data_IF_794500614702
#
_entry.id   IF_794500614702
#
_cell.length_a   1.000
_cell.length_b   1.000
_cell.length_c   1.000
_cell.angle_alpha   90.00
_cell.angle_beta   90.00
_cell.angle_gamma   90.00
#
_symmetry.space_group_name_H-M   'P 1'
#
loop_
_entity.id
_entity.type
_entity.pdbx_description
1 polymer ?
#
# COMPACT_ATOMS: atom_id res chain seq x y z
N UNK A 1 -91.02 70.38 23.89
CA UNK A 1 -91.53 69.67 23.28
C UNK A 1 -90.78 68.60 22.09
N UNK A 2 -90.50 67.73 22.00
CA UNK A 2 -91.00 66.24 21.50
C UNK A 2 -89.88 66.69 20.20
N UNK A 3 -89.15 65.90 19.71
CA UNK A 3 -88.70 64.75 19.36
C UNK A 3 -87.81 64.90 18.36
N UNK A 4 -86.85 64.11 17.61
CA UNK A 4 -86.86 62.43 17.86
C UNK A 4 -85.41 61.91 17.70
N UNK A 5 -84.81 60.68 17.75
CA UNK A 5 -84.10 59.83 17.56
C UNK A 5 -83.32 59.58 16.14
N UNK A 6 -82.38 59.31 15.10
CA UNK A 6 -82.16 58.82 14.82
C UNK A 6 -80.43 58.22 14.70
N UNK A 7 -80.65 57.02 15.28
CA UNK A 7 -79.35 56.32 15.10
C UNK A 7 -79.02 55.96 13.63
N UNK A 8 -77.80 56.17 13.22
CA UNK A 8 -77.15 55.64 12.26
C UNK A 8 -75.35 54.64 13.01
N UNK A 9 -75.84 53.15 12.86
CA UNK A 9 -74.81 52.62 13.49
C UNK A 9 -73.63 52.00 12.54
N UNK A 10 -72.32 52.74 13.10
CA UNK A 10 -71.24 52.19 12.26
C UNK A 10 -70.75 51.19 12.97
N UNK A 11 -70.92 50.51 11.77
CA UNK A 11 -70.61 48.95 11.74
C UNK A 11 -68.32 49.27 11.30
N UNK A 12 -68.47 48.77 12.57
CA UNK A 12 -66.47 48.34 12.64
C UNK A 12 -66.20 46.94 12.56
N UNK A 13 -65.54 47.11 10.76
CA UNK A 13 -65.29 45.68 10.28
C UNK A 13 -63.52 45.59 11.13
N UNK A 14 -63.73 44.84 12.01
CA UNK A 14 -62.62 43.86 12.32
C UNK A 14 -61.87 43.04 11.59
N UNK A 15 -61.15 44.38 10.84
CA UNK A 15 -59.51 42.82 10.23
C UNK A 15 -58.96 42.50 10.73
N UNK A 16 -59.11 41.05 11.08
CA UNK A 16 -58.56 39.80 11.45
C UNK A 16 -57.22 39.52 10.62
N UNK A 17 -56.08 40.39 11.23
CA UNK A 17 -53.87 40.05 10.89
C UNK A 17 -54.08 38.47 11.59
N UNK A 18 -54.00 37.89 10.45
CA UNK A 18 -53.89 36.35 11.30
C UNK A 18 -52.11 36.21 10.69
N UNK A 19 -51.42 36.84 12.11
CA UNK A 19 -49.80 36.34 11.66
C UNK A 19 -49.71 34.58 11.70
N UNK A 20 -49.07 34.36 10.19
CA UNK A 20 -48.84 32.88 10.00
C UNK A 20 -47.28 32.97 10.52
N UNK A 21 -47.26 32.78 12.02
CA UNK A 21 -45.98 32.21 12.88
C UNK A 21 -45.52 30.96 11.88
N UNK A 22 -44.99 30.77 11.08
CA UNK A 22 -44.38 29.87 10.37
C UNK A 22 -43.04 28.73 11.01
N UNK A 23 -43.92 28.05 12.34
CA UNK A 23 -42.68 27.41 12.96
C UNK A 23 -41.46 26.65 11.57
N UNK A 24 -40.43 27.28 11.62
CA UNK A 24 -39.27 26.58 10.82
C UNK A 24 -38.70 25.39 12.08
N UNK A 25 -39.17 24.29 12.18
CA UNK A 25 -38.89 23.09 12.65
C UNK A 25 -37.30 22.88 12.43
N UNK A 26 -36.51 22.66 13.27
CA UNK A 26 -35.33 22.22 13.08
C UNK A 26 -35.28 21.60 11.75
N UNK A 27 -34.46 21.90 10.65
CA UNK A 27 -34.39 21.28 9.53
C UNK A 27 -33.41 20.03 9.72
N UNK A 28 -33.85 18.67 9.57
CA UNK A 28 -33.25 17.75 10.01
C UNK A 28 -31.76 17.60 9.14
N UNK A 29 -30.68 17.94 9.66
CA UNK A 29 -29.34 17.86 9.09
C UNK A 29 -29.31 16.42 8.35
N UNK A 30 -29.02 16.19 7.11
CA UNK A 30 -28.88 15.85 6.37
C UNK A 30 -27.01 14.75 6.84
N UNK A 31 -27.46 13.54 7.08
CA UNK A 31 -26.38 12.80 7.21
C UNK A 31 -25.22 13.03 6.59
N UNK A 32 -24.12 13.33 7.07
CA UNK A 32 -23.29 13.87 6.36
C UNK A 32 -22.60 12.42 5.60
N UNK A 33 -22.50 12.06 4.41
CA UNK A 33 -21.64 10.43 3.87
C UNK A 33 -20.54 10.21 4.39
N UNK A 34 -20.59 9.32 5.11
CA UNK A 34 -19.41 8.76 5.79
C UNK A 34 -18.69 8.66 4.97
N UNK A 35 -16.99 9.19 5.12
CA UNK A 35 -15.96 9.05 4.41
C UNK A 35 -15.68 7.98 3.97
N UNK A 36 -15.60 7.94 2.52
CA UNK A 36 -15.05 6.98 1.49
C UNK A 36 -14.08 5.67 2.62
N UNK A 37 -14.59 4.83 2.33
CA UNK A 37 -13.20 3.86 2.93
C UNK A 37 -11.87 4.04 2.03
N UNK A 38 -11.20 3.73 3.10
CA UNK A 38 -9.55 3.90 2.14
C UNK A 38 -8.93 2.45 1.73
N UNK A 39 -8.42 2.79 0.78
CA UNK A 39 -7.68 1.06 0.36
C UNK A 39 -7.51 -0.14 1.83
N UNK A 40 -8.18 -0.75 1.12
CA UNK A 40 -8.48 -2.53 2.07
C UNK A 40 -7.25 -3.77 1.09
N UNK A 41 -7.24 -3.56 -0.03
CA UNK A 41 -6.58 -4.48 -0.68
C UNK A 41 -5.32 -3.84 -1.72
N UNK A 42 -4.40 -4.94 -2.34
CA UNK A 42 -3.15 -4.77 -2.68
C UNK A 42 -3.71 -3.92 -4.07
N UNK A 43 -4.45 -3.85 -4.56
CA UNK A 43 -5.28 -3.60 -5.33
C UNK A 43 -6.23 -2.25 -5.56
N UNK A 44 -6.47 -1.77 -4.44
CA UNK A 44 -7.40 -0.80 -3.79
C UNK A 44 -6.04 0.11 -3.68
N UNK A 45 -4.87 -0.35 -3.17
CA UNK A 45 -4.12 0.83 -2.85
C UNK A 45 -3.20 1.31 -4.28
N UNK A 46 -2.79 -0.18 -5.11
CA UNK A 46 -2.20 0.88 -6.51
C UNK A 46 -3.21 1.89 -7.11
N UNK A 47 -4.13 1.16 -7.19
CA UNK A 47 -5.10 1.98 -8.09
C UNK A 47 -5.46 3.74 -7.60
N UNK A 48 -5.41 3.67 -5.70
CA UNK A 48 -5.65 4.40 -4.93
C UNK A 48 -4.23 5.92 -5.35
N UNK A 49 -2.97 5.03 -5.70
CA UNK A 49 -1.86 5.80 -5.54
C UNK A 49 -1.76 6.15 -7.42
N UNK A 50 -2.60 5.36 -7.83
CA UNK A 50 -2.34 5.77 -9.30
C UNK A 50 -3.25 7.45 -9.98
N UNK A 51 -4.62 6.79 -9.23
CA UNK A 51 -5.43 7.95 -9.46
C UNK A 51 -4.14 9.38 -8.79
N UNK A 52 -3.54 9.48 -7.73
CA UNK A 52 -3.35 10.52 -6.84
C UNK A 52 -2.06 10.95 -7.92
N UNK A 53 -1.50 10.19 -8.58
CA UNK A 53 -0.32 9.95 -9.86
C UNK A 53 -1.13 10.92 -10.92
N UNK A 54 -2.00 10.82 -11.35
CA UNK A 54 -3.19 11.40 -12.21
C UNK A 54 -2.93 12.53 -11.90
N UNK A 55 -3.62 12.65 -10.83
CA UNK A 55 -3.90 14.32 -10.23
C UNK A 55 -2.23 15.48 -10.25
N UNK A 56 -1.24 14.59 -9.66
CA UNK A 56 -0.47 15.19 -9.86
C UNK A 56 1.01 15.31 -10.73
N UNK A 57 0.18 14.67 -12.32
CA UNK A 57 0.78 14.42 -13.41
C UNK A 57 0.17 16.31 -14.07
N UNK A 58 -1.56 15.90 -14.17
CA UNK A 58 -2.03 17.23 -14.17
C UNK A 58 -1.75 18.20 -13.86
N UNK A 59 -1.32 18.60 -12.36
CA UNK A 59 -1.71 19.55 -11.77
C UNK A 59 -0.49 20.61 -11.14
N UNK A 60 0.43 19.47 -11.36
CA UNK A 60 1.91 19.74 -10.85
C UNK A 60 1.68 20.19 -9.05
N UNK A 61 2.12 21.33 -8.05
CA UNK A 61 1.98 21.34 -6.89
C UNK A 61 0.42 21.37 -6.54
N UNK A 62 -0.11 21.97 -7.53
CA UNK A 62 -1.17 22.78 -7.56
C UNK A 62 -2.34 21.55 -6.63
N UNK A 63 -2.38 20.50 -7.13
CA UNK A 63 -2.63 19.49 -6.77
C UNK A 63 -2.59 18.69 -4.90
N UNK A 64 -1.66 19.69 -4.61
CA UNK A 64 -1.57 19.48 -2.78
C UNK A 64 -2.72 20.44 -2.44
N UNK A 65 -3.31 21.18 -2.75
CA UNK A 65 -4.39 21.31 -2.07
C UNK A 65 -5.45 20.72 -2.05
N UNK A 66 -6.10 19.74 -3.13
CA UNK A 66 -6.81 18.71 -3.09
C UNK A 66 -6.58 17.46 -2.42
N UNK A 67 -5.24 16.86 -2.54
CA UNK A 67 -4.48 15.74 -2.06
C UNK A 67 -4.53 16.08 -0.44
N UNK A 68 -4.29 17.27 0.27
CA UNK A 68 -4.42 17.89 1.53
C UNK A 68 -5.72 17.76 2.25
N UNK A 69 -6.93 17.75 1.48
CA UNK A 69 -8.03 18.45 2.09
C UNK A 69 -8.90 17.03 2.99
N UNK A 70 -8.80 17.75 3.67
CA UNK A 70 -9.58 16.67 5.03
C UNK A 70 -10.53 16.26 4.57
N UNK A 71 -10.94 14.91 5.06
CA UNK A 71 -12.33 13.81 4.72
C UNK A 71 -12.79 14.12 3.00
N UNK A 72 -11.71 14.38 2.75
CA UNK A 72 -11.63 14.03 1.04
C UNK A 72 -11.46 12.43 1.02
N UNK A 73 -11.21 11.93 0.17
CA UNK A 73 -11.06 10.24 -0.83
C UNK A 73 -9.08 10.46 -0.18
N UNK A 74 -8.80 11.41 -0.07
CA UNK A 74 -7.12 11.34 -0.61
C UNK A 74 -6.56 11.60 1.34
N UNK A 75 -7.44 11.96 2.09
CA UNK A 75 -6.78 12.28 3.84
C UNK A 75 -7.91 11.84 3.91
N UNK A 76 -8.28 11.10 4.93
CA UNK A 76 -8.99 10.39 5.90
C UNK A 76 -9.04 9.04 6.60
N UNK A 77 -9.18 9.54 8.12
CA UNK A 77 -8.80 8.02 8.71
C UNK A 77 -7.14 8.20 9.32
N UNK A 78 -6.71 6.58 8.66
CA UNK A 78 -5.43 6.89 8.47
C UNK A 78 -5.03 6.72 6.98
N UNK A 79 -5.56 7.33 6.09
CA UNK A 79 -5.47 7.45 4.48
C UNK A 79 -4.86 8.47 4.22
N UNK A 80 -3.25 8.90 3.75
CA UNK A 80 -2.71 9.99 3.75
C UNK A 80 -2.11 9.52 2.35
N UNK A 81 -1.57 10.88 1.45
CA UNK A 81 -0.87 10.86 0.40
C UNK A 81 0.19 11.96 1.01
N UNK A 82 1.58 11.16 0.42
CA UNK A 82 2.98 11.91 0.12
C UNK A 82 3.21 12.48 -0.65
N UNK A 83 4.28 13.22 -1.13
CA UNK A 83 4.78 13.61 -2.36
C UNK A 83 6.07 14.31 -2.10
N UNK A 84 7.41 12.99 -2.94
CA UNK A 84 8.72 13.22 -3.02
C UNK A 84 8.58 13.91 -4.24
N UNK A 85 10.13 14.82 -4.15
CA UNK A 85 11.14 15.14 -4.75
C UNK A 85 11.46 13.68 -5.43
N UNK A 86 11.24 13.28 -7.19
CA UNK A 86 12.04 12.46 -7.59
C UNK A 86 13.50 12.23 -7.32
N UNK A 87 14.22 13.57 -7.46
CA UNK A 87 15.68 13.69 -7.43
C UNK A 87 16.42 13.97 -6.22
N UNK A 88 15.91 14.86 -5.60
CA UNK A 88 16.57 15.02 -4.36
C UNK A 88 15.68 14.30 -3.45
N UNK A 89 14.78 13.34 -3.59
CA UNK A 89 14.27 13.21 -2.43
C UNK A 89 13.75 13.44 -1.51
N UNK A 90 13.38 15.06 -0.92
CA UNK A 90 13.05 15.51 0.34
C UNK A 90 11.53 15.64 -0.71
N UNK A 91 10.66 15.61 1.03
CA UNK A 91 9.26 15.12 0.90
C UNK A 91 8.83 16.87 0.34
N UNK A 92 8.10 17.18 -0.42
CA UNK A 92 7.16 18.09 -1.32
C UNK A 92 5.84 18.21 -0.06
N UNK A 93 5.11 17.14 -0.06
CA UNK A 93 3.98 17.26 0.59
C UNK A 93 3.89 15.76 1.03
N UNK A 94 3.10 16.64 2.62
CA UNK A 94 2.92 14.73 3.31
C UNK A 94 1.44 15.32 3.86
N UNK A 95 0.48 14.71 3.53
CA UNK A 95 -0.95 14.76 3.62
C UNK A 95 -1.54 14.80 5.30
N UNK A 96 -0.80 13.78 6.16
CA UNK A 96 -1.04 13.37 7.40
C UNK A 96 0.52 15.02 8.66
N UNK A 97 1.83 14.70 8.57
CA UNK A 97 2.22 15.18 9.14
C UNK A 97 3.27 16.09 8.08
N UNK A 98 2.81 17.70 8.22
CA UNK A 98 3.92 18.45 7.43
C UNK A 98 4.63 19.19 7.76
N UNK A 99 5.17 18.67 9.51
CA UNK A 99 6.66 18.73 10.02
C UNK A 99 7.67 18.15 9.05
N UNK A 100 7.33 16.95 8.25
CA UNK A 100 7.91 16.16 7.61
C UNK A 100 8.60 17.06 5.81
N UNK A 101 8.02 17.86 5.57
CA UNK A 101 7.89 18.51 4.51
C UNK A 101 9.57 18.89 4.44
N UNK A 102 10.29 18.84 3.16
CA UNK A 102 11.89 18.92 3.09
C UNK A 102 12.26 18.02 3.40
N UNK A 103 12.50 16.78 4.69
CA UNK A 103 13.16 16.00 4.92
C UNK A 103 13.62 15.07 4.14
N UNK A 104 14.90 14.58 4.05
CA UNK A 104 15.09 13.57 2.90
C UNK A 104 14.26 12.04 3.11
N UNK A 105 13.78 11.71 2.69
CA UNK A 105 13.02 10.27 2.37
C UNK A 105 13.76 9.44 2.90
N UNK A 106 15.20 9.07 2.27
CA UNK A 106 16.05 8.34 2.23
C UNK A 106 16.86 8.47 3.36
N UNK A 107 16.74 8.85 4.39
CA UNK A 107 17.34 9.08 5.76
C UNK A 107 16.12 8.52 6.47
N UNK A 108 14.88 8.16 6.46
CA UNK A 108 13.95 7.90 7.61
C UNK A 108 13.57 6.43 7.50
N UNK A 109 14.02 5.92 8.80
CA UNK A 109 13.62 4.80 9.19
C UNK A 109 12.26 4.41 9.41
N UNK A 110 11.95 3.00 10.01
CA UNK A 110 10.29 2.30 10.44
C UNK A 110 11.18 2.22 11.68
N UNK A 111 10.25 1.34 12.87
CA UNK A 111 10.42 1.60 14.62
C UNK A 111 11.58 0.73 14.69
N UNK A 112 11.86 -0.47 13.63
CA UNK A 112 12.87 -1.47 13.77
C UNK A 112 13.98 -0.92 13.38
N UNK A 113 13.98 0.48 13.22
CA UNK A 113 15.30 0.71 12.62
C UNK A 113 15.75 0.19 10.87
N UNK A 114 14.37 0.01 10.18
CA UNK A 114 14.10 -0.47 8.35
C UNK A 114 15.04 0.87 7.85
N UNK A 115 15.38 0.39 6.74
CA UNK A 115 15.89 1.97 5.72
C UNK A 115 14.77 1.97 4.72
N UNK A 116 13.26 1.75 5.14
CA UNK A 116 12.51 1.78 3.88
C UNK A 116 12.38 3.05 3.24
N UNK A 117 12.90 3.98 3.46
CA UNK A 117 12.83 5.19 2.53
C UNK A 117 13.75 4.98 1.20
N UNK A 118 15.44 4.22 1.76
CA UNK A 118 16.32 4.43 1.22
C UNK A 118 15.70 3.02 0.32
N UNK A 119 15.26 1.94 0.46
CA UNK A 119 15.03 1.04 -0.39
C UNK A 119 13.58 1.21 -1.40
N UNK A 120 12.54 2.32 -0.75
CA UNK A 120 11.83 2.81 -1.76
C UNK A 120 12.27 3.44 -3.05
N UNK A 121 13.18 4.40 -2.99
CA UNK A 121 13.92 5.19 -3.74
C UNK A 121 14.72 4.12 -4.14
N UNK A 122 15.63 3.28 -4.23
CA UNK A 122 16.49 1.84 -5.04
C UNK A 122 15.06 1.64 -5.74
N UNK A 123 14.03 1.36 -5.03
CA UNK A 123 13.28 0.26 -6.34
C UNK A 123 12.55 1.30 -7.35
N UNK A 124 12.86 2.42 -7.76
CA UNK A 124 12.53 3.00 -8.41
C UNK A 124 13.50 3.63 -9.51
N UNK A 125 14.74 3.08 -8.95
CA UNK A 125 16.00 3.14 -10.20
C UNK A 125 15.84 2.48 -11.43
N UNK A 126 16.11 3.20 -12.19
CA UNK A 126 16.06 2.86 -13.92
C UNK A 126 14.95 3.12 -14.34
N UNK A 127 14.47 2.22 -15.16
CA UNK A 127 13.83 2.62 -16.13
C UNK A 127 12.32 2.14 -14.85
N UNK A 128 12.03 1.59 -13.69
CA UNK A 128 10.28 1.46 -12.93
C UNK A 128 9.98 2.81 -12.53
N UNK A 129 9.15 2.92 -12.47
CA UNK A 129 7.75 3.84 -11.97
C UNK A 129 7.10 3.56 -10.96
N UNK A 130 7.45 2.21 -10.05
CA UNK A 130 6.87 2.12 -9.07
C UNK A 130 7.60 1.36 -8.18
N UNK A 131 7.34 1.46 -7.24
CA UNK A 131 8.12 0.65 -5.93
C UNK A 131 7.18 0.57 -4.41
N UNK A 132 7.57 -0.78 -3.62
CA UNK A 132 6.97 -0.90 -2.29
C UNK A 132 7.77 -0.53 -1.45
N UNK A 133 7.23 -0.14 0.04
CA UNK A 133 8.27 -0.02 1.11
C UNK A 133 7.07 -0.50 2.18
N UNK A 134 7.99 -1.09 2.80
CA UNK A 134 7.69 -2.02 4.04
C UNK A 134 7.77 -1.94 5.31
N UNK A 135 7.49 -1.44 6.38
CA UNK A 135 8.18 -1.26 7.68
C UNK A 135 7.14 -0.94 8.58
N UNK A 136 7.49 -0.91 10.00
CA UNK A 136 6.55 -0.58 11.99
C UNK A 136 6.15 0.87 11.30
N UNK A 137 5.33 1.30 11.74
CA UNK A 137 5.12 2.96 11.94
C UNK A 137 4.07 3.07 13.12
N UNK A 138 4.00 3.64 13.99
CA UNK A 138 2.52 4.49 14.54
C UNK A 138 1.99 5.01 14.02
N UNK A 139 0.09 4.33 13.88
CA UNK A 139 -0.60 5.31 12.94
C UNK A 139 -0.61 6.71 12.91
N UNK A 140 -1.67 7.31 12.31
CA UNK A 140 -1.85 8.55 12.31
C UNK A 140 -2.44 9.03 14.05
N UNK A 141 -3.55 8.52 14.52
CA UNK A 141 -3.82 8.65 15.42
C UNK A 141 -3.27 7.73 17.02
N UNK A 142 -2.14 7.52 16.84
CA UNK A 142 -1.40 7.24 17.68
C UNK A 142 -1.34 6.00 17.73
N UNK A 143 -0.88 5.53 19.06
CA UNK A 143 -0.37 3.58 19.20
C UNK A 143 0.59 2.75 19.10
N UNK A 144 0.82 1.65 19.50
CA UNK A 144 1.97 1.29 19.05
C UNK A 144 2.37 0.74 17.36
N UNK A 145 3.81 0.90 17.56
CA UNK A 145 4.20 0.69 15.75
C UNK A 145 3.77 -0.95 15.15
N UNK A 146 2.68 -0.65 14.17
CA UNK A 146 2.10 -1.66 13.03
C UNK A 146 2.70 -2.13 12.17
N UNK A 147 2.30 -3.09 11.07
CA UNK A 147 3.13 -2.88 9.74
C UNK A 147 2.48 -1.34 8.84
N UNK A 148 3.31 -1.57 8.13
CA UNK A 148 2.65 -0.63 6.67
C UNK A 148 3.27 -1.02 5.82
N UNK A 149 2.54 -1.38 4.63
CA UNK A 149 2.84 -1.56 3.21
C UNK A 149 2.61 -0.18 2.40
N UNK A 150 3.44 0.73 1.76
CA UNK A 150 3.40 1.44 1.07
C UNK A 150 3.72 1.19 -0.22
N UNK A 151 2.71 1.76 -1.48
CA UNK A 151 2.95 1.77 -2.42
C UNK A 151 3.25 3.33 -2.87
N UNK A 152 4.75 3.17 -4.07
CA UNK A 152 5.35 4.66 -4.81
C UNK A 152 4.82 4.52 -5.89
N UNK A 153 4.79 5.52 -6.65
CA UNK A 153 4.66 5.54 -8.35
C UNK A 153 5.22 7.40 -8.54
N UNK A 154 5.94 7.28 -9.60
CA UNK A 154 6.98 8.00 -9.97
C UNK A 154 6.16 8.88 -11.01
N UNK A 155 5.66 10.57 -11.70
CA UNK A 155 5.16 11.03 -12.16
C UNK A 155 6.00 12.27 -12.45
N UNK A 156 5.62 12.36 -14.15
CA UNK A 156 6.25 13.53 -14.41
C UNK A 156 4.74 15.08 -14.27
N UNK A 157 5.12 15.73 -13.98
CA UNK A 157 4.13 17.08 -13.55
C UNK A 157 4.29 17.87 -15.22
N UNK A 158 2.98 19.11 -15.27
CA UNK A 158 2.80 19.79 -16.04
C UNK A 158 4.42 20.60 -16.73
N UNK A 159 5.01 21.09 -15.98
CA UNK A 159 5.97 22.05 -15.97
C UNK A 159 6.96 21.31 -16.31
N UNK A 160 7.61 19.71 -16.10
CA UNK A 160 8.43 18.92 -16.22
C UNK A 160 9.38 18.62 -15.02
N UNK A 161 8.21 18.89 -13.98
CA UNK A 161 8.68 18.02 -12.36
C UNK A 161 8.78 16.98 -12.12
N UNK A 162 9.61 15.92 -11.74
CA UNK A 162 9.95 14.51 -11.66
C UNK A 162 9.05 13.87 -10.04
N UNK A 163 7.91 13.86 -9.91
CA UNK A 163 7.47 13.16 -8.74
C UNK A 163 7.90 11.78 -8.60
N UNK A 164 7.72 11.25 -7.33
CA UNK A 164 6.50 10.45 -6.57
C UNK A 164 6.05 10.30 -5.30
N UNK A 165 5.04 9.85 -5.67
CA UNK A 165 4.19 9.87 -4.92
C UNK A 165 3.26 8.71 -3.97
N UNK A 166 3.26 9.29 -2.83
CA UNK A 166 2.89 7.59 -2.22
C UNK A 166 1.74 7.76 -1.07
N UNK A 167 1.24 6.02 -0.99
CA UNK A 167 -0.11 6.02 0.40
C UNK A 167 0.83 4.48 0.59
N UNK A 168 0.05 4.45 2.13
CA UNK A 168 0.02 2.89 2.78
C UNK A 168 -1.04 2.61 3.38
N UNK A 169 -1.72 1.43 3.59
CA UNK A 169 -2.17 0.55 4.10
C UNK A 169 -1.66 -0.12 5.25
N UNK A 170 -2.12 0.22 6.89
CA UNK A 170 -1.93 -0.26 7.96
C UNK A 170 -2.22 -1.96 7.83
N UNK A 171 -1.19 -2.81 8.61
CA UNK A 171 -2.06 -4.06 8.77
C UNK A 171 -2.69 -4.73 7.63
N UNK A 172 -1.65 -4.20 6.10
CA UNK A 172 -2.20 -4.72 4.75
C UNK A 172 -2.52 -6.54 5.06
N UNK A 173 -3.37 -7.06 4.86
CA UNK A 173 -3.02 -8.61 4.51
C UNK A 173 -2.33 -9.14 2.99
N UNK A 174 -1.58 -9.83 3.00
CA UNK A 174 -0.75 -10.16 1.78
C UNK A 174 -1.81 -11.02 0.83
N UNK A 175 -2.57 -10.11 -0.19
CA UNK A 175 -3.38 -11.54 -1.37
C UNK A 175 -2.10 -11.94 -2.69
N UNK A 176 -2.86 -12.39 -3.90
CA UNK A 176 -1.85 -13.26 -4.47
C UNK A 176 -1.00 -12.26 -5.48
N UNK A 177 -2.09 -10.66 -5.49
CA UNK A 177 -1.63 -9.88 -5.92
C UNK A 177 -0.22 -8.62 -5.22
N UNK A 178 -0.28 -8.88 -4.22
CA UNK A 178 0.81 -8.92 -2.99
C UNK A 178 2.01 -9.44 -3.29
N UNK A 179 1.55 -10.59 -3.23
CA UNK A 179 2.91 -11.29 -3.96
C UNK A 179 3.61 -11.60 -4.93
N UNK A 180 2.45 -11.45 -5.96
CA UNK A 180 3.39 -10.78 -7.54
C UNK A 180 4.38 -9.77 -7.60
N UNK A 181 3.54 -8.51 -6.92
CA UNK A 181 4.67 -7.36 -6.54
C UNK A 181 5.74 -8.18 -6.04
N UNK A 182 5.72 -8.04 -4.65
CA UNK A 182 6.77 -8.51 -3.92
C UNK A 182 8.27 -9.16 -4.64
N UNK A 183 7.59 -10.45 -5.74
CA UNK A 183 8.36 -11.43 -6.20
C UNK A 183 9.09 -10.55 -7.73
N UNK A 184 8.33 -9.62 -8.28
CA UNK A 184 9.12 -8.85 -9.44
C UNK A 184 9.52 -7.84 -9.10
N UNK A 185 9.25 -7.15 -7.77
CA UNK A 185 10.42 -6.43 -7.36
C UNK A 185 12.02 -6.84 -6.96
N UNK A 186 11.95 -8.22 -6.38
CA UNK A 186 12.77 -8.57 -5.95
C UNK A 186 13.67 -9.20 -7.64
N UNK A 187 12.97 -9.80 -8.67
CA UNK A 187 13.10 -10.50 -9.32
C UNK A 187 13.98 -9.24 -10.13
N UNK A 188 13.34 -8.26 -10.18
CA UNK A 188 14.16 -6.99 -11.34
C UNK A 188 15.21 -6.71 -10.78
N UNK A 189 15.49 -6.82 -9.21
CA UNK A 189 16.58 -5.96 -8.77
C UNK A 189 17.48 -7.20 -8.80
N UNK A 190 17.41 -8.24 -8.74
CA UNK A 190 18.28 -9.25 -9.08
C UNK A 190 18.76 -8.83 -10.79
N UNK A 191 17.95 -8.56 -11.58
CA UNK A 191 18.42 -8.75 -13.00
C UNK A 191 19.08 -7.57 -13.33
N UNK A 192 19.13 -6.41 -12.80
CA UNK A 192 19.43 -5.70 -12.35
C UNK A 192 21.27 -5.50 -11.94
N UNK A 193 21.11 -5.72 -10.46
CA UNK A 193 22.16 -5.84 -9.76
C UNK A 193 22.92 -7.56 -9.34
N UNK A 194 22.29 -8.43 -10.72
CA UNK A 194 22.76 -9.66 -9.71
C UNK A 194 23.04 -10.17 -9.04
N UNK A 195 23.68 -11.00 -8.38
CA UNK A 195 23.83 -11.84 -7.61
C UNK A 195 24.19 -10.87 -6.00
N UNK A 196 24.73 -9.92 -6.22
CA UNK A 196 24.84 -8.87 -5.44
C UNK A 196 23.33 -8.61 -4.56
N UNK A 197 22.40 -8.45 -5.32
CA UNK A 197 21.29 -8.52 -4.63
C UNK A 197 20.59 -9.34 -3.54
N UNK A 198 21.01 -10.60 -3.32
CA UNK A 198 21.25 -11.64 -2.71
C UNK A 198 21.19 -11.37 -1.75
N UNK A 199 22.18 -10.53 -0.77
CA UNK A 199 22.25 -10.06 0.25
C UNK A 199 20.66 -9.06 0.67
N UNK A 200 20.32 -8.21 0.39
CA UNK A 200 18.73 -8.01 0.56
C UNK A 200 17.93 -8.87 0.66
N UNK A 201 18.22 -9.90 0.17
CA UNK A 201 17.03 -11.27 0.27
C UNK A 201 16.98 -12.04 1.37
N UNK A 202 18.50 -11.99 1.94
CA UNK A 202 18.71 -12.68 3.03
C UNK A 202 18.47 -11.79 4.36
N UNK A 203 18.44 -10.49 4.18
CA UNK A 203 18.43 -9.42 5.13
C UNK A 203 16.79 -9.82 5.87
N UNK A 204 16.82 -10.21 6.77
CA UNK A 204 15.07 -10.24 7.38
C UNK A 204 14.53 -8.79 7.71
N UNK A 205 15.53 -8.24 7.94
CA UNK A 205 14.67 -6.66 8.22
C UNK A 205 14.83 -5.83 6.63
N UNK A 206 15.24 -6.79 5.40
CA UNK A 206 15.52 -5.91 4.21
C UNK A 206 13.92 -5.35 3.52
N UNK A 207 14.27 -5.09 2.42
CA UNK A 207 12.96 -4.68 1.30
C UNK A 207 12.28 -5.77 1.06
N UNK A 208 12.41 -7.01 1.03
CA UNK A 208 11.80 -7.94 0.81
C UNK A 208 10.88 -8.99 1.43
N UNK A 209 10.79 -8.65 2.87
CA UNK A 209 9.89 -8.92 3.86
C UNK A 209 8.81 -7.80 4.29
N UNK A 210 7.75 -8.69 4.59
CA UNK A 210 6.83 -7.96 4.94
C UNK A 210 5.78 -8.99 6.02
N UNK A 211 5.88 -9.05 6.99
CA UNK A 211 5.04 -9.97 7.94
C UNK A 211 5.47 -11.33 7.97
N UNK A 212 4.92 -12.26 7.77
CA UNK A 212 5.35 -13.58 7.51
C UNK A 212 5.61 -14.11 5.90
N UNK A 213 5.36 -12.96 5.03
CA UNK A 213 5.76 -13.37 3.89
C UNK A 213 7.14 -12.67 3.34
N UNK A 214 7.81 -13.48 2.56
CA UNK A 214 9.11 -13.28 2.61
C UNK A 214 9.43 -13.53 1.20
N UNK A 215 10.47 -12.91 0.29
CA UNK A 215 11.15 -13.12 -0.83
C UNK A 215 12.02 -14.46 -0.56
N UNK A 216 12.43 -15.80 -1.50
CA UNK A 216 13.70 -16.42 -1.36
C UNK A 216 13.93 -16.79 -2.71
N UNK A 217 15.48 -17.25 -2.91
CA UNK A 217 15.96 -17.27 -4.18
C UNK A 217 16.50 -18.87 -4.68
N UNK A 218 16.42 -19.26 -5.46
CA UNK A 218 16.65 -20.91 -5.70
C UNK A 218 17.72 -20.72 -6.95
N UNK A 219 18.77 -21.62 -7.28
CA UNK A 219 19.11 -22.16 -8.65
C UNK A 219 18.10 -23.39 -9.45
N UNK A 220 18.81 -23.60 -10.63
CA UNK A 220 18.02 -24.96 -10.87
C UNK A 220 18.28 -26.35 -10.86
N UNK A 221 19.98 -26.08 -9.84
CA UNK A 221 20.70 -27.14 -9.48
C UNK A 221 20.22 -27.48 -8.11
N UNK A 222 18.80 -26.91 -7.98
CA UNK A 222 18.28 -27.34 -6.29
C UNK A 222 19.00 -26.78 -4.96
N UNK A 223 19.97 -25.57 -5.43
CA UNK A 223 20.19 -24.70 -3.86
C UNK A 223 19.59 -23.77 -3.71
N UNK A 224 18.99 -23.49 -2.60
CA UNK A 224 18.69 -22.19 -1.92
C UNK A 224 19.84 -21.15 -1.55
N UNK A 225 19.77 -19.92 -2.37
CA UNK A 225 20.73 -19.31 -2.82
C UNK A 225 20.33 -17.53 -1.65
N UNK A 226 19.21 -17.87 -0.94
CA UNK A 226 18.87 -16.65 -0.24
C UNK A 226 17.44 -17.10 0.45
N UNK A 227 17.20 -16.85 1.54
CA UNK A 227 15.91 -17.24 2.34
C UNK A 227 16.11 -16.26 4.08
N UNK A 228 15.41 -15.03 4.02
CA UNK A 228 15.75 -14.83 5.14
C UNK A 228 14.96 -15.45 6.31
N UNK A 229 13.86 -16.08 6.57
CA UNK A 229 13.38 -17.00 7.12
C UNK A 229 13.90 -18.21 7.65
N UNK A 230 14.33 -19.18 6.61
CA UNK A 230 15.05 -20.14 6.88
C UNK A 230 16.38 -20.44 5.98
N UNK A 231 17.39 -19.62 6.90
CA UNK A 231 18.65 -19.66 6.83
C UNK A 231 19.36 -21.02 6.11
N UNK A 232 19.05 -21.84 6.86
CA UNK A 232 19.50 -23.08 7.43
C UNK A 232 19.52 -24.11 6.43
N UNK A 233 17.91 -23.73 4.89
CA UNK A 233 18.37 -24.68 3.67
C UNK A 233 19.39 -23.79 3.15
N UNK A 234 19.85 -22.66 3.12
CA UNK A 234 20.87 -22.22 2.21
C UNK A 234 22.73 -23.22 2.68
N UNK A 235 22.64 -24.00 3.60
CA UNK A 235 23.35 -24.71 3.74
C UNK A 235 23.64 -26.32 3.48
N UNK A 236 23.28 -26.31 2.12
CA UNK A 236 23.19 -27.41 1.83
C UNK A 236 22.22 -27.84 0.46
N UNK A 237 22.12 -28.57 -0.53
CA UNK A 237 21.79 -29.03 -1.29
C UNK A 237 19.65 -29.67 -1.34
N UNK A 238 19.05 -28.84 -1.72
CA UNK A 238 17.77 -28.92 -1.46
C UNK A 238 16.86 -29.62 -2.27
N UNK A 239 17.38 -30.57 -3.27
CA UNK A 239 17.05 -31.01 -4.60
C UNK A 239 15.62 -31.84 -3.80
N UNK A 240 15.82 -32.86 -3.15
CA UNK A 240 14.88 -33.48 -2.09
C UNK A 240 14.00 -33.36 -1.30
N UNK A 241 13.85 -31.69 -1.46
CA UNK A 241 13.06 -31.18 0.32
C UNK A 241 11.77 -31.05 -0.25
N UNK A 242 10.69 -31.56 0.71
CA UNK A 242 9.66 -32.31 0.59
C UNK A 242 8.61 -31.43 1.43
N UNK A 243 7.64 -30.82 1.64
CA UNK A 243 6.81 -30.26 2.52
C UNK A 243 6.25 -31.59 3.60
N UNK A 244 5.44 -31.39 4.48
CA UNK A 244 5.19 -31.63 5.56
C UNK A 244 4.13 -33.16 5.20
N UNK A 245 3.57 -33.09 4.26
CA UNK A 245 2.82 -33.83 3.33
C UNK A 245 3.47 -35.16 2.42
N UNK A 246 4.96 -34.81 1.98
CA UNK A 246 6.05 -35.27 1.84
C UNK A 246 5.65 -35.21 -0.12
N UNK A 247 5.46 -33.88 -0.52
CA UNK A 247 5.13 -33.02 -1.16
C UNK A 247 6.94 -32.64 -1.88
N UNK A 248 7.15 -33.23 -3.59
CA UNK A 248 8.69 -32.29 -3.63
C UNK A 248 8.47 -31.00 -4.34
N UNK A 249 8.76 -30.29 -2.94
CA UNK A 249 8.22 -28.79 -3.33
C UNK A 249 9.63 -28.15 -4.18
N UNK A 250 11.07 -28.68 -4.14
CA UNK A 250 11.81 -28.11 -4.70
C UNK A 250 11.98 -28.33 -6.12
N UNK A 251 12.00 -30.01 -6.71
CA UNK A 251 11.80 -30.13 -7.63
C UNK A 251 10.60 -29.65 -8.74
N UNK A 252 9.30 -29.73 -7.95
CA UNK A 252 8.22 -28.58 -8.92
C UNK A 252 8.05 -27.28 -8.93
N UNK A 253 9.22 -27.05 -7.63
CA UNK A 253 9.90 -25.41 -8.14
C UNK A 253 10.71 -24.81 -9.25
N UNK A 254 11.54 -25.58 -9.50
CA UNK A 254 12.68 -26.24 -10.48
C UNK A 254 11.90 -25.96 -11.90
N UNK A 255 10.98 -26.83 -11.95
CA UNK A 255 10.45 -27.66 -12.86
C UNK A 255 9.75 -26.68 -13.84
N UNK A 256 8.53 -25.83 -12.66
CA UNK A 256 8.21 -24.47 -12.98
C UNK A 256 8.81 -23.21 -13.39
N UNK A 257 10.08 -23.12 -12.94
CA UNK A 257 10.92 -21.89 -13.42
C UNK A 257 11.86 -22.35 -14.73
N UNK A 258 12.03 -23.44 -15.07
CA UNK A 258 12.23 -24.26 -16.30
C UNK A 258 11.84 -23.98 -17.76
N UNK A 259 10.00 -24.28 -17.30
CA UNK A 259 9.34 -24.61 -18.10
C UNK A 259 8.25 -23.05 -18.13
N UNK A 260 8.21 -22.14 -17.14
CA UNK A 260 7.17 -21.14 -17.56
C UNK A 260 8.36 -20.00 -17.17
N UNK A 261 7.94 -18.48 -17.63
CA UNK A 261 8.35 -17.52 -16.60
C UNK A 261 7.82 -16.94 -15.96
N UNK A 262 6.85 -17.75 -14.89
CA UNK A 262 6.11 -17.06 -13.88
C UNK A 262 4.80 -17.77 -13.85
N UNK A 263 4.46 -18.65 -12.27
CA UNK A 263 3.66 -19.12 -11.88
C UNK A 263 3.22 -19.21 -10.81
N UNK A 264 2.43 -20.02 -10.08
CA UNK A 264 2.00 -20.90 -9.29
C UNK A 264 1.93 -21.79 -8.96
N UNK A 265 2.28 -22.37 -7.61
CA UNK A 265 1.90 -23.34 -7.63
C UNK A 265 1.66 -23.53 -6.13
N UNK A 266 0.26 -24.62 -5.74
CA UNK A 266 -0.27 -24.32 -4.79
C UNK A 266 -0.76 -25.87 -3.41
N UNK A 267 -0.82 -25.52 -2.63
CA UNK A 267 -1.20 -26.20 -1.14
C UNK A 267 -0.24 -26.99 -0.68
N UNK A 268 0.84 -26.43 -0.73
CA UNK A 268 2.00 -27.34 -0.10
C UNK A 268 1.67 -26.81 1.75
N UNK A 269 2.25 -27.92 2.71
CA UNK A 269 1.92 -28.48 3.79
C UNK A 269 3.29 -27.53 4.39
N UNK A 270 3.50 -26.27 4.53
CA UNK A 270 4.73 -25.61 4.93
C UNK A 270 4.68 -25.24 6.57
N UNK A 271 5.83 -25.42 6.89
CA UNK A 271 6.16 -24.81 8.34
C UNK A 271 5.57 -22.92 8.61
N UNK A 272 5.39 -22.82 9.41
CA UNK A 272 4.97 -21.10 9.65
C UNK A 272 6.01 -20.38 10.48
N UNK A 273 6.78 -19.01 9.70
CA UNK A 273 7.60 -18.84 10.62
C UNK A 273 7.20 -18.16 12.20
N UNK A 274 8.26 -18.76 13.19
CA UNK A 274 7.94 -18.71 14.60
C UNK A 274 7.45 -19.68 14.87
N UNK A 275 7.37 -20.79 13.99
CA UNK A 275 6.82 -22.45 14.93
C UNK A 275 5.71 -22.12 14.62
N UNK A 276 4.87 -23.28 15.22
CA UNK A 276 3.31 -24.11 15.21
C UNK A 276 3.14 -25.38 14.56
N UNK A 277 1.97 -25.58 13.98
CA UNK A 277 1.28 -26.70 12.90
C UNK A 277 1.81 -26.09 12.05
N UNK A 278 2.45 -27.09 10.48
CA UNK A 278 1.62 -26.68 9.21
C UNK A 278 0.74 -25.82 8.62
N UNK A 279 1.13 -25.30 8.39
CA UNK A 279 0.01 -24.40 7.51
C UNK A 279 0.05 -24.26 5.79
N UNK A 280 -0.90 -24.59 5.10
CA UNK A 280 -1.23 -24.31 3.75
C UNK A 280 -0.93 -23.40 2.66
N UNK A 281 0.24 -23.79 1.88
CA UNK A 281 0.85 -22.11 1.71
C UNK A 281 1.22 -22.17 -0.11
N UNK A 282 0.76 -21.53 -0.63
CA UNK A 282 0.89 -21.14 -2.09
C UNK A 282 1.75 -20.67 -2.53
N UNK A 283 2.91 -20.60 -3.28
CA UNK A 283 4.13 -20.01 -3.96
C UNK A 283 3.58 -19.59 -4.81
N UNK A 284 4.42 -18.70 -5.17
CA UNK A 284 4.57 -17.38 -6.92
C UNK A 284 5.96 -17.88 -6.86
N UNK A 285 6.79 -18.14 -8.65
CA UNK A 285 7.27 -18.05 -8.36
C UNK A 285 7.73 -17.53 -10.09
N UNK A 286 9.07 -16.68 -10.22
CA UNK A 286 9.44 -16.09 -11.47
C UNK A 286 10.47 -16.62 -11.45
N UNK A 287 10.86 -16.63 -13.11
CA UNK A 287 12.58 -16.91 -13.75
C UNK A 287 13.15 -15.80 -13.65
N UNK A 288 14.29 -15.94 -13.44
CA UNK A 288 15.20 -14.86 -13.71
C UNK A 288 16.63 -15.39 -14.70
N UNK A 289 16.96 -14.87 -15.35
CA UNK A 289 17.69 -15.16 -16.69
C UNK A 289 18.72 -13.96 -16.18
N UNK A 290 20.42 -14.60 -15.83
CA UNK A 290 21.66 -14.06 -15.72
C UNK A 290 22.28 -14.72 -16.57
N UNK A 291 23.11 -13.86 -16.67
CA UNK A 291 24.30 -14.34 -18.00
C UNK A 291 24.69 -16.10 -18.12
N UNK A 292 25.09 -16.68 -16.69
CA UNK A 292 25.68 -17.49 -16.35
C UNK A 292 24.67 -19.06 -16.11
N UNK A 293 23.38 -18.25 -15.02
CA UNK A 293 22.64 -18.97 -14.73
C UNK A 293 21.32 -18.95 -14.57
N UNK A 294 20.64 -19.57 -14.34
CA UNK A 294 18.85 -19.12 -14.24
C UNK A 294 18.78 -19.42 -12.80
N UNK A 295 18.03 -18.48 -12.58
CA UNK A 295 17.16 -18.57 -10.48
C UNK A 295 15.51 -18.42 -11.14
N UNK A 296 15.08 -18.92 -9.73
CA UNK A 296 13.82 -18.83 -9.44
C UNK A 296 14.40 -18.14 -8.16
N UNK A 297 12.95 -17.00 -8.66
CA UNK A 297 12.60 -15.90 -7.54
C UNK A 297 11.01 -15.64 -6.92
N UNK A 298 10.82 -16.41 -5.51
CA UNK A 298 9.66 -17.08 -5.82
C UNK A 298 9.40 -16.14 -3.77
N UNK A 299 8.35 -16.22 -3.26
CA UNK A 299 7.55 -15.59 -2.12
C UNK A 299 6.07 -16.58 -2.55
N UNK A 300 5.02 -16.54 -1.18
CA UNK A 300 4.39 -17.18 -1.26
C UNK A 300 3.33 -16.50 0.64
N UNK A 301 2.33 -16.88 0.18
CA UNK A 301 0.68 -16.88 1.46
C UNK A 301 0.37 -17.86 1.99
N UNK A 302 0.35 -18.17 3.24
CA UNK A 302 -0.50 -19.38 3.68
C UNK A 302 -1.76 -19.10 3.80
N UNK A 303 -2.86 -19.88 3.47
CA UNK A 303 -4.25 -19.64 2.89
C UNK A 303 -4.77 -20.86 3.84
N UNK A 304 -5.46 -20.01 4.13
CA UNK A 304 -6.76 -21.03 5.71
C UNK A 304 -7.54 -21.80 5.22
#
# INVERSE_FOLDING_TARGET
MRETASQLGTRCVLVALALLLGCHGPRAAHPTPAPPAGPATTEELIAFVDRAAAELGAKGNAAFVELGREGSEWKHGDTYVFVVDAETHRILFHGHDPTRVGADLTTIRGAEGRAFGRWGVQGLAGKRDRAWMFYKRARPRGGAPTWKATFLRRVQGPAGEHYVVGSGVYDLVPDRRFVIELVDMAAERIERDGTAALALVRDPKGPFVYRDTQVFVIDTKGNVLADPFYPELERKNQIDLKDAAGRPVQRELIHLVESEEAGWRTGYLWPRPGGGAPGHKDLYMRRVRLEKQTLGVGSGLFVE
#
